data_IF_620312385272
#
_entry.id   IF_620312385272
#
_cell.length_a   1.000
_cell.length_b   1.000
_cell.length_c   1.000
_cell.angle_alpha   90.00
_cell.angle_beta   90.00
_cell.angle_gamma   90.00
#
_symmetry.space_group_name_H-M   'P 1'
#
loop_
_entity.id
_entity.type
_entity.pdbx_description
1 polymer ?
#
# COMPACT_ATOMS: atom_id res chain seq x y z
N UNK A 1 8.88 -16.49 -58.00
CA UNK A 1 8.14 -17.35 -56.94
C UNK A 1 9.16 -16.04 -55.59
N UNK A 2 10.44 -15.72 -55.89
CA UNK A 2 11.15 -15.04 -54.81
C UNK A 2 10.66 -13.63 -54.37
N UNK A 3 9.94 -12.92 -55.21
CA UNK A 3 9.46 -11.61 -54.50
C UNK A 3 7.92 -11.84 -54.01
N UNK A 4 7.51 -12.34 -53.88
CA UNK A 4 6.76 -12.63 -52.82
C UNK A 4 6.57 -12.85 -51.28
N UNK A 5 8.02 -13.99 -51.31
CA UNK A 5 8.58 -13.91 -49.73
C UNK A 5 9.29 -12.88 -49.08
N UNK A 6 9.74 -12.09 -50.10
CA UNK A 6 10.24 -10.79 -49.89
C UNK A 6 9.34 -10.12 -48.54
N UNK A 7 8.82 -9.84 -50.04
CA UNK A 7 7.37 -8.90 -49.39
C UNK A 7 6.69 -9.53 -47.49
N UNK A 8 6.46 -10.30 -47.93
CA UNK A 8 5.90 -11.16 -46.58
C UNK A 8 7.02 -11.08 -44.87
N UNK A 9 8.18 -10.92 -45.84
CA UNK A 9 9.03 -11.03 -44.40
C UNK A 9 9.36 -9.65 -44.19
N UNK A 10 9.25 -8.36 -45.21
CA UNK A 10 9.04 -7.30 -44.86
C UNK A 10 8.22 -6.87 -43.69
N UNK A 11 6.85 -7.01 -44.25
CA UNK A 11 5.80 -6.84 -43.40
C UNK A 11 5.60 -7.89 -42.43
N UNK A 12 6.31 -8.63 -42.24
CA UNK A 12 6.01 -9.37 -41.04
C UNK A 12 7.49 -8.66 -39.81
N UNK A 13 8.57 -8.00 -40.31
CA UNK A 13 9.24 -6.83 -39.68
C UNK A 13 8.84 -5.73 -39.29
N UNK A 14 7.94 -5.34 -39.81
CA UNK A 14 7.50 -4.50 -39.80
C UNK A 14 6.12 -4.00 -38.52
N UNK A 15 5.89 -5.76 -38.83
CA UNK A 15 4.53 -5.75 -37.77
C UNK A 15 4.97 -5.91 -36.71
N UNK A 16 6.25 -6.62 -36.35
CA UNK A 16 7.66 -6.93 -35.27
C UNK A 16 7.89 -5.50 -34.32
N UNK A 17 8.32 -4.84 -35.36
CA UNK A 17 9.10 -3.17 -35.09
C UNK A 17 7.25 -2.27 -34.19
N UNK A 18 6.36 -2.83 -35.41
CA UNK A 18 5.56 -1.76 -34.51
C UNK A 18 4.59 -2.54 -33.24
N UNK A 19 4.88 -3.62 -32.98
CA UNK A 19 4.46 -4.10 -31.69
C UNK A 19 5.35 -4.00 -30.75
N UNK A 20 6.74 -3.93 -30.92
CA UNK A 20 7.93 -3.20 -29.84
C UNK A 20 7.86 -2.15 -29.96
N UNK A 21 7.47 -0.88 -30.97
CA UNK A 21 7.16 0.32 -30.78
C UNK A 21 5.75 0.52 -29.79
N UNK A 22 4.85 -0.37 -29.91
CA UNK A 22 3.74 0.04 -28.77
C UNK A 22 3.67 0.34 -27.42
N UNK A 23 4.80 -1.24 -27.26
CA UNK A 23 4.76 -1.53 -25.63
C UNK A 23 6.22 -0.48 -25.52
N UNK A 24 7.04 0.26 -26.28
CA UNK A 24 7.50 1.64 -25.32
C UNK A 24 6.84 2.30 -24.46
N UNK A 25 5.35 2.73 -24.94
CA UNK A 25 5.18 3.96 -24.22
C UNK A 25 4.26 3.86 -22.99
N UNK A 26 4.14 2.66 -22.79
CA UNK A 26 3.22 2.35 -21.25
C UNK A 26 3.66 2.39 -20.16
N UNK A 27 3.20 3.29 -19.28
CA UNK A 27 4.36 3.36 -17.96
C UNK A 27 3.59 2.47 -17.17
N UNK A 28 4.15 1.52 -16.45
CA UNK A 28 4.29 0.24 -15.68
C UNK A 28 4.32 0.66 -13.72
N UNK A 29 4.73 2.04 -13.68
CA UNK A 29 4.82 2.45 -12.42
C UNK A 29 5.10 4.65 -12.89
N UNK A 30 4.74 4.72 -11.06
CA UNK A 30 4.82 6.08 -11.02
C UNK A 30 6.22 6.41 -11.46
N UNK A 31 7.16 5.48 -10.89
CA UNK A 31 8.68 6.12 -11.00
C UNK A 31 9.14 6.19 -12.83
N UNK A 32 8.15 5.52 -13.81
CA UNK A 32 8.56 5.79 -15.21
C UNK A 32 7.95 6.70 -15.65
N UNK A 33 7.14 7.40 -14.84
CA UNK A 33 5.99 8.69 -15.08
C UNK A 33 7.42 9.80 -14.58
N UNK A 34 7.55 9.91 -13.48
CA UNK A 34 8.80 10.53 -13.20
C UNK A 34 9.58 11.03 -14.06
N UNK A 35 10.74 9.76 -14.23
CA UNK A 35 11.56 9.87 -15.56
C UNK A 35 11.39 9.67 -17.02
N UNK A 36 10.13 10.12 -17.20
CA UNK A 36 9.66 10.92 -18.61
C UNK A 36 9.25 11.85 -18.54
N UNK A 37 8.72 12.98 -17.71
CA UNK A 37 8.36 14.19 -17.19
C UNK A 37 9.26 15.04 -16.67
N UNK A 38 9.80 16.25 -17.91
CA UNK A 38 10.87 16.79 -17.26
C UNK A 38 9.92 17.89 -16.15
N UNK A 39 8.80 17.85 -15.77
CA UNK A 39 8.27 18.36 -14.94
C UNK A 39 7.04 17.00 -13.87
N UNK A 40 7.38 16.16 -13.19
CA UNK A 40 6.13 15.08 -13.01
C UNK A 40 5.30 16.23 -11.77
N UNK A 41 3.92 16.14 -12.29
CA UNK A 41 2.88 16.60 -11.50
C UNK A 41 2.51 15.17 -10.55
N UNK A 42 2.12 15.37 -9.46
CA UNK A 42 1.40 15.25 -8.60
C UNK A 42 -0.11 14.85 -8.56
N UNK A 43 -0.66 13.75 -8.95
CA UNK A 43 -2.06 13.36 -9.52
C UNK A 43 -2.44 12.08 -10.13
N UNK A 44 -3.64 12.16 -10.34
CA UNK A 44 -3.98 10.68 -10.93
C UNK A 44 -3.50 10.25 -12.13
N UNK A 45 -3.07 9.39 -12.89
CA UNK A 45 -2.61 8.72 -13.87
C UNK A 45 -2.87 7.09 -13.89
N UNK A 46 -2.80 6.34 -15.11
CA UNK A 46 -2.75 5.16 -15.77
C UNK A 46 -1.66 4.15 -15.50
N UNK A 47 -1.62 3.65 -15.19
CA UNK A 47 -0.75 2.39 -15.25
C UNK A 47 -0.33 1.13 -15.97
N UNK A 48 -0.04 0.24 -16.27
CA UNK A 48 -0.32 -0.98 -17.25
C UNK A 48 0.33 -2.18 -16.60
N UNK A 49 -0.39 -3.38 -16.19
CA UNK A 49 0.08 -4.34 -15.63
C UNK A 49 1.24 -4.87 -17.02
N UNK A 50 2.12 -6.03 -16.98
CA UNK A 50 2.69 -6.56 -17.30
C UNK A 50 1.93 -7.23 -18.67
N UNK A 51 0.54 -8.08 -17.77
CA UNK A 51 -0.12 -8.46 -19.26
C UNK A 51 -1.06 -7.40 -20.38
N UNK A 52 -0.44 -5.96 -19.89
CA UNK A 52 -1.22 -4.82 -20.49
C UNK A 52 -2.81 -4.40 -19.97
N UNK A 53 -3.10 -4.67 -18.81
CA UNK A 53 -4.36 -4.36 -18.58
C UNK A 53 -3.80 -3.24 -18.14
N UNK A 54 -5.09 -2.16 -18.01
CA UNK A 54 -4.52 -0.74 -17.22
C UNK A 54 -5.31 -0.48 -16.02
N UNK A 55 -4.90 0.24 -15.00
CA UNK A 55 -5.61 0.64 -13.86
C UNK A 55 -4.86 1.80 -13.10
N UNK A 56 -5.58 2.55 -12.44
CA UNK A 56 -5.85 3.76 -11.75
C UNK A 56 -4.79 3.54 -10.76
N UNK A 57 -3.65 4.81 -10.58
CA UNK A 57 -3.14 4.99 -9.46
C UNK A 57 -3.23 6.64 -9.38
N UNK A 58 -3.19 7.06 -8.20
CA UNK A 58 -2.33 8.03 -7.73
C UNK A 58 -1.09 8.41 -7.51
N UNK A 59 -0.01 9.14 -8.33
CA UNK A 59 1.07 9.37 -7.84
C UNK A 59 1.81 10.69 -7.40
N UNK A 60 1.98 10.39 -6.11
CA UNK A 60 2.58 11.52 -5.07
C UNK A 60 3.95 12.02 -5.32
N UNK A 61 4.82 12.89 -5.70
CA UNK A 61 5.70 13.30 -6.02
C UNK A 61 6.67 14.35 -5.00
N UNK A 62 8.02 13.86 -5.07
CA UNK A 62 8.49 14.96 -4.27
C UNK A 62 9.54 14.73 -4.85
N UNK A 63 11.05 15.69 -4.60
CA UNK A 63 12.20 15.75 -5.43
C UNK A 63 13.28 14.70 -5.25
N UNK A 64 13.01 13.38 -4.33
CA UNK A 64 14.00 12.22 -4.40
C UNK A 64 13.50 11.57 -4.35
N UNK A 65 11.92 11.08 -4.11
CA UNK A 65 11.20 9.86 -4.23
C UNK A 65 9.67 10.00 -4.60
N UNK A 66 8.85 9.14 -4.52
CA UNK A 66 6.84 9.32 -4.29
C UNK A 66 6.57 8.22 -4.04
N UNK A 67 4.97 8.72 -3.63
CA UNK A 67 4.18 7.31 -3.14
C UNK A 67 3.26 7.13 -4.68
N UNK A 68 3.14 5.47 -4.71
CA UNK A 68 1.87 4.89 -5.84
C UNK A 68 1.23 5.11 -4.29
N UNK A 69 -0.74 5.21 -4.65
CA UNK A 69 -1.51 5.03 -4.09
C UNK A 69 -2.38 4.23 -5.01
N UNK A 70 -2.73 3.09 -5.48
CA UNK A 70 -3.40 2.11 -6.10
C UNK A 70 -5.02 2.40 -5.83
N UNK A 71 -5.79 2.31 -6.59
CA UNK A 71 -7.61 2.26 -6.62
C UNK A 71 -7.52 1.51 -6.03
N UNK A 72 -8.82 0.90 -5.45
CA UNK A 72 -9.82 -0.25 -5.25
C UNK A 72 -9.95 -1.29 -6.51
N UNK A 73 -10.44 -0.66 -7.69
CA UNK A 73 -10.65 -1.07 -8.88
C UNK A 73 -9.43 -1.85 -9.47
N UNK A 74 -7.69 -1.22 -9.51
CA UNK A 74 -6.88 -1.21 -10.00
C UNK A 74 -6.07 -2.17 -8.84
N UNK A 75 -7.08 -2.20 -7.76
CA UNK A 75 -6.12 -3.40 -6.64
C UNK A 75 -6.75 -4.83 -7.48
N UNK A 76 -8.08 -4.88 -8.22
CA UNK A 76 -8.66 -6.58 -8.28
C UNK A 76 -7.85 -6.95 -9.81
N UNK A 77 -7.44 -6.08 -10.24
CA UNK A 77 -6.39 -6.69 -11.83
C UNK A 77 -5.31 -6.25 -11.31
N UNK A 78 -4.18 -6.50 -10.18
CA UNK A 78 -2.89 -6.92 -10.13
C UNK A 78 -2.97 -7.75 -9.51
N UNK A 79 -2.33 -8.87 -10.04
CA UNK A 79 -1.37 -10.01 -8.98
C UNK A 79 -0.54 -9.77 -7.93
N UNK A 80 0.26 -8.56 -8.07
CA UNK A 80 1.04 -8.38 -7.11
C UNK A 80 1.34 -6.90 -6.86
N UNK A 81 2.03 -6.48 -5.70
CA UNK A 81 2.25 -4.90 -6.03
C UNK A 81 3.90 -4.90 -5.81
N UNK A 82 4.55 -5.50 -6.87
CA UNK A 82 6.13 -5.44 -6.53
C UNK A 82 6.21 -3.80 -8.02
N UNK A 83 5.50 -3.69 -8.65
CA UNK A 83 5.56 -2.77 -9.36
C UNK A 83 5.40 -1.01 -9.01
N UNK A 84 4.97 -1.07 -7.34
CA UNK A 84 4.20 0.26 -7.06
C UNK A 84 5.12 0.46 -6.36
N UNK A 85 6.14 0.33 -5.94
CA UNK A 85 7.44 0.55 -5.22
C UNK A 85 8.83 -0.07 -5.65
N UNK A 86 10.10 0.91 -5.00
CA UNK A 86 11.14 0.39 -5.00
C UNK A 86 12.03 0.17 -3.34
N UNK A 87 10.77 0.45 -2.56
CA UNK A 87 11.23 1.10 -1.07
C UNK A 87 10.50 0.60 -0.06
N UNK A 88 11.35 -0.35 0.70
CA UNK A 88 9.96 -0.78 2.07
C UNK A 88 10.43 -0.16 3.47
N UNK A 89 11.08 0.63 3.36
CA UNK A 89 11.68 1.39 4.69
C UNK A 89 10.35 1.91 5.30
N UNK A 90 9.43 2.70 4.67
CA UNK A 90 8.01 2.96 4.70
C UNK A 90 7.28 3.14 4.47
N UNK A 91 6.11 3.35 4.12
CA UNK A 91 5.01 3.61 3.63
C UNK A 91 4.28 4.92 4.23
N UNK A 92 4.04 5.60 3.27
CA UNK A 92 2.63 6.90 3.76
C UNK A 92 1.25 6.64 3.51
N UNK A 93 1.17 6.60 5.10
CA UNK A 93 -0.94 6.29 5.20
C UNK A 93 -1.63 7.89 5.09
N UNK A 94 -2.53 8.03 4.25
CA UNK A 94 -2.99 8.64 3.93
C UNK A 94 -4.53 8.46 4.70
N UNK A 95 -4.62 8.79 5.47
CA UNK A 95 -6.23 8.94 6.83
C UNK A 95 -7.17 10.01 6.21
N UNK A 96 -8.28 9.87 5.62
CA UNK A 96 -9.42 10.61 5.23
C UNK A 96 -10.11 10.51 6.60
N UNK A 97 -10.60 12.08 7.03
CA UNK A 97 -11.67 12.38 8.18
C UNK A 97 -12.63 12.41 7.72
N UNK A 98 -13.67 12.39 9.03
CA UNK A 98 -15.25 12.50 8.74
C UNK A 98 -15.65 13.72 8.43
N UNK A 99 -14.84 14.77 8.54
CA UNK A 99 -15.05 16.32 8.17
C UNK A 99 -14.40 16.42 6.54
N UNK A 100 -13.92 15.70 6.15
CA UNK A 100 -13.25 15.67 4.50
C UNK A 100 -11.96 15.86 4.39
N UNK A 101 -11.16 16.81 5.79
CA UNK A 101 -9.55 16.89 5.79
C UNK A 101 -9.36 14.99 5.49
N UNK A 102 -7.85 15.76 4.86
CA UNK A 102 -6.87 13.99 4.74
C UNK A 102 -5.82 14.52 5.66
N UNK A 103 -5.42 13.55 5.75
CA UNK A 103 -3.83 13.70 6.89
C UNK A 103 -2.70 12.77 6.92
N UNK A 104 -1.33 13.08 6.90
CA UNK A 104 -0.89 12.08 6.52
C UNK A 104 0.42 11.59 7.59
N UNK A 105 0.84 10.36 7.29
CA UNK A 105 1.68 10.03 8.57
C UNK A 105 2.34 8.86 7.87
N UNK A 106 3.69 8.85 8.40
CA UNK A 106 4.70 7.98 7.38
C UNK A 106 4.74 6.72 8.92
N UNK A 107 4.50 5.30 8.30
CA UNK A 107 4.74 4.07 9.26
C UNK A 107 5.23 3.16 8.65
N UNK A 108 6.56 2.98 9.58
CA UNK A 108 7.72 2.10 9.42
C UNK A 108 7.78 0.85 10.55
N UNK A 109 8.68 -0.32 10.31
CA UNK A 109 8.94 -1.22 11.15
C UNK A 109 10.22 -0.48 12.32
N UNK A 110 9.46 -1.35 13.78
CA UNK A 110 10.09 -0.50 14.82
C UNK A 110 12.05 -0.15 14.10
N UNK A 111 12.59 0.77 15.22
CA UNK A 111 13.67 1.43 14.66
C UNK A 111 14.77 -0.19 14.67
N UNK A 112 14.60 -0.98 15.58
CA UNK A 112 15.58 -1.93 15.63
C UNK A 112 15.47 -2.75 14.91
N UNK A 113 14.23 -2.97 14.49
CA UNK A 113 13.94 -3.89 13.33
C UNK A 113 13.87 -3.64 11.89
N UNK A 114 13.65 -2.44 11.21
CA UNK A 114 13.65 -1.75 9.76
C UNK A 114 14.34 -2.35 9.42
N UNK A 115 16.07 -2.79 10.12
CA UNK A 115 16.84 -3.00 8.95
C UNK A 115 17.29 -4.75 8.36
N UNK A 116 16.77 -5.83 9.74
CA UNK A 116 16.54 -6.70 9.48
C UNK A 116 14.94 -7.21 8.65
N UNK A 117 13.55 -6.84 9.55
CA UNK A 117 12.65 -6.88 8.66
C UNK A 117 11.68 -5.70 7.82
N UNK A 118 12.64 -4.84 7.04
CA UNK A 118 11.22 -4.14 6.12
C UNK A 118 10.28 -4.44 6.30
N UNK A 119 9.13 -3.82 5.88
CA UNK A 119 7.31 -3.65 5.89
C UNK A 119 7.40 -4.62 4.51
N UNK A 120 6.54 -5.84 4.53
CA UNK A 120 6.09 -6.55 3.54
C UNK A 120 4.95 -6.20 3.32
N UNK A 121 4.93 -6.03 1.59
CA UNK A 121 3.54 -5.61 1.20
C UNK A 121 3.28 -7.14 0.34
N UNK A 122 2.16 -7.21 0.63
CA UNK A 122 1.18 -8.55 -0.01
C UNK A 122 -0.31 -8.03 -0.51
N UNK A 123 -0.24 -8.66 -1.59
CA UNK A 123 -2.01 -8.47 -1.83
C UNK A 123 -2.68 -9.76 -1.85
N UNK A 124 -3.84 -9.43 -0.86
CA UNK A 124 -4.74 -10.70 -0.47
C UNK A 124 -4.27 -12.14 0.00
N UNK A 125 -3.20 -12.03 0.88
CA UNK A 125 -2.66 -12.84 1.39
C UNK A 125 -2.08 -12.26 2.73
N UNK A 126 -1.17 -13.03 3.34
CA UNK A 126 -0.14 -12.86 4.50
C UNK A 126 0.45 -13.71 4.63
N UNK A 127 1.63 -14.64 3.58
CA UNK A 127 2.35 -15.12 3.76
C UNK A 127 3.31 -15.14 4.77
N UNK A 128 3.83 -15.71 5.94
CA UNK A 128 4.67 -15.88 7.38
C UNK A 128 4.46 -14.27 7.81
N UNK A 129 3.43 -14.07 7.74
CA UNK A 129 2.89 -12.93 8.51
C UNK A 129 0.91 -13.57 9.21
N UNK A 130 0.14 -12.85 10.47
CA UNK A 130 -1.01 -13.29 10.98
C UNK A 130 -2.18 -12.53 9.65
N UNK A 131 -3.17 -13.49 9.52
CA UNK A 131 -3.92 -13.17 8.58
C UNK A 131 -4.75 -12.27 8.76
N UNK A 132 -5.83 -11.02 8.04
CA UNK A 132 -6.40 -10.32 8.87
C UNK A 132 -7.49 -10.68 9.31
N UNK A 133 -8.18 -10.12 10.18
CA UNK A 133 -10.10 -10.63 10.55
C UNK A 133 -10.54 -10.76 9.71
N UNK A 134 -10.54 -9.63 9.10
CA UNK A 134 -11.61 -9.25 7.54
C UNK A 134 -10.90 -10.02 6.43
N UNK A 135 -10.46 -10.49 6.19
CA UNK A 135 -9.85 -11.41 5.21
C UNK A 135 -10.28 -11.51 3.79
N UNK A 136 -11.89 -11.63 4.42
CA UNK A 136 -12.67 -12.22 3.24
C UNK A 136 -13.39 -10.53 2.40
N UNK A 137 -12.90 -9.78 2.59
CA UNK A 137 -12.92 -8.31 2.09
C UNK A 137 -11.99 -7.81 0.82
N UNK A 138 -11.91 -9.14 0.14
CA UNK A 138 -10.73 -9.06 -1.08
C UNK A 138 -11.41 -8.23 -1.81
N UNK A 139 -10.37 -7.99 -2.77
CA UNK A 139 -8.82 -7.53 -2.66
C UNK A 139 -8.16 -6.50 -1.24
N UNK A 140 -7.20 -6.83 -0.61
CA UNK A 140 -6.68 -6.20 0.70
C UNK A 140 -5.28 -5.87 -0.16
N UNK A 141 -4.36 -5.00 0.68
CA UNK A 141 -3.45 -4.55 1.05
C UNK A 141 -2.99 -5.27 2.26
N UNK A 142 -2.02 -6.40 2.59
CA UNK A 142 -1.35 -6.78 3.43
C UNK A 142 -0.08 -6.09 4.00
N UNK A 143 0.01 -5.20 5.01
CA UNK A 143 1.71 -4.87 5.52
C UNK A 143 2.00 -5.40 6.71
N UNK A 144 2.54 -6.36 6.52
CA UNK A 144 3.15 -6.96 7.56
C UNK A 144 4.49 -6.27 8.18
N UNK A 145 4.27 -5.70 9.86
CA UNK A 145 5.38 -5.33 10.23
C UNK A 145 6.14 -5.73 11.36
N UNK A 146 5.96 -7.01 11.77
CA UNK A 146 6.64 -8.35 12.07
C UNK A 146 6.47 -9.47 12.05
N UNK A 147 7.39 -10.43 11.44
CA UNK A 147 6.83 -11.74 10.63
C UNK A 147 6.70 -12.56 11.82
N UNK A 148 5.85 -13.90 11.52
CA UNK A 148 5.59 -14.85 12.86
C UNK A 148 6.86 -15.67 13.06
N UNK A 149 7.86 -15.66 12.30
CA UNK A 149 9.20 -15.69 12.58
C UNK A 149 9.66 -15.05 13.88
N UNK A 150 9.69 -13.59 13.67
CA UNK A 150 9.98 -13.26 14.85
C UNK A 150 10.08 -13.90 16.38
N UNK A 151 11.31 -13.94 17.09
CA UNK A 151 11.00 -15.10 18.52
C UNK A 151 10.15 -14.35 19.57
N UNK A 152 9.69 -15.13 20.25
CA UNK A 152 8.62 -14.65 21.13
C UNK A 152 8.67 -13.54 22.24
N UNK A 153 10.42 -13.82 22.34
CA UNK A 153 11.06 -13.73 23.92
C UNK A 153 12.34 -12.26 23.42
N UNK A 154 11.40 -11.58 22.64
CA UNK A 154 12.66 -10.28 22.16
C UNK A 154 11.55 -8.95 22.87
N UNK A 155 12.18 -7.77 22.85
CA UNK A 155 12.04 -6.74 23.62
C UNK A 155 11.31 -5.58 22.79
N UNK A 156 11.72 -5.95 21.22
CA UNK A 156 11.29 -4.65 20.80
C UNK A 156 10.12 -5.28 19.82
N UNK A 157 8.77 -4.25 20.43
CA UNK A 157 7.55 -4.30 19.81
C UNK A 157 6.86 -3.01 19.19
N UNK A 158 6.27 -2.86 18.47
CA UNK A 158 5.49 -1.83 18.29
C UNK A 158 6.22 -1.30 16.33
N UNK A 159 6.05 -0.25 15.84
CA UNK A 159 5.97 0.58 15.15
C UNK A 159 6.50 1.72 15.05
N UNK A 160 7.36 2.37 13.56
CA UNK A 160 7.43 3.95 13.77
C UNK A 160 6.17 4.23 13.22
N UNK A 161 5.97 5.81 13.84
CA UNK A 161 5.17 6.71 13.24
C UNK A 161 5.83 7.91 13.53
N UNK A 162 5.57 8.83 12.13
CA UNK A 162 6.47 10.20 11.87
C UNK A 162 7.72 10.04 12.51
N UNK A 163 8.41 8.45 12.30
CA UNK A 163 10.24 8.72 12.89
C UNK A 163 10.04 8.04 14.42
N UNK A 164 9.13 8.10 15.18
CA UNK A 164 9.37 7.73 16.65
C UNK A 164 8.74 6.08 16.53
N UNK A 165 9.07 5.52 17.55
CA UNK A 165 9.02 4.44 17.94
C UNK A 165 7.90 4.63 18.87
N UNK A 166 6.86 3.84 18.36
CA UNK A 166 5.32 3.33 19.20
C UNK A 166 5.55 2.05 19.84
N UNK A 167 5.90 2.05 21.06
CA UNK A 167 5.90 0.47 21.62
C UNK A 167 4.95 0.23 22.45
N UNK A 168 4.76 -1.60 23.02
CA UNK A 168 4.42 -2.04 24.04
C UNK A 168 4.73 -3.21 24.52
N UNK A 169 4.29 -3.29 25.37
CA UNK A 169 5.25 -4.76 25.99
C UNK A 169 4.14 -6.62 25.71
N UNK A 170 5.33 -6.81 25.86
CA UNK A 170 4.47 -8.48 25.47
C UNK A 170 4.16 -9.25 26.74
N UNK A 171 2.70 -9.55 26.37
CA UNK A 171 1.91 -9.90 27.34
C UNK A 171 1.01 -11.45 27.04
N UNK A 172 1.12 -11.57 25.62
CA UNK A 172 0.64 -13.08 25.33
C UNK A 172 1.61 -13.83 24.61
N UNK A 173 2.86 -13.37 23.95
CA UNK A 173 4.11 -14.06 23.43
C UNK A 173 2.86 -13.98 21.75
N UNK A 174 2.91 -13.12 21.80
CA UNK A 174 1.66 -13.17 20.56
C UNK A 174 2.45 -11.84 19.14
N UNK A 175 3.09 -12.42 18.28
CA UNK A 175 4.14 -11.54 17.40
C UNK A 175 3.05 -10.95 16.79
N UNK A 176 1.56 -11.17 16.30
CA UNK A 176 0.95 -9.96 15.40
C UNK A 176 1.37 -8.46 15.33
N UNK A 177 1.99 -8.11 13.93
CA UNK A 177 1.82 -6.68 13.31
C UNK A 177 1.24 -6.43 12.07
N UNK A 178 0.58 -6.01 12.20
CA UNK A 178 -0.32 -5.49 10.62
C UNK A 178 -0.80 -4.47 10.13
N UNK A 179 -1.21 -3.95 9.45
CA UNK A 179 -2.15 -3.31 8.94
C UNK A 179 -2.31 -3.38 7.44
N UNK A 180 -3.92 -3.65 7.46
CA UNK A 180 -4.43 -4.02 6.47
C UNK A 180 -5.36 -2.92 5.92
N UNK A 181 -5.60 -2.91 4.30
CA UNK A 181 -6.54 -1.93 3.68
C UNK A 181 -7.10 -2.95 2.74
N UNK A 182 -8.47 -2.90 2.99
CA UNK A 182 -9.33 -4.09 2.28
C UNK A 182 -10.24 -2.95 1.08
N UNK A 183 -10.52 -3.43 0.29
CA UNK A 183 -11.04 -2.58 -0.58
C UNK A 183 -12.61 -2.82 -0.20
N UNK A 184 -13.17 -4.27 -0.21
CA UNK A 184 -14.26 -4.46 0.39
C UNK A 184 -15.95 -3.84 -0.83
N UNK A 185 -15.51 -4.28 -2.15
CA UNK A 185 -16.21 -4.31 -3.20
C UNK A 185 -17.58 -4.72 -3.14
N UNK A 186 -17.66 -6.09 -2.18
CA UNK A 186 -18.98 -6.39 -1.79
C UNK A 186 -19.75 -5.76 -0.78
N UNK A 187 -19.26 -4.80 -0.31
CA UNK A 187 -19.71 -4.22 1.21
C UNK A 187 -20.12 -5.06 1.78
N UNK A 188 -19.43 -6.21 2.40
CA UNK A 188 -19.31 -7.04 3.33
C UNK A 188 -19.42 -5.92 4.82
N UNK A 189 -19.94 -6.96 6.02
CA UNK A 189 -19.96 -6.03 6.88
C UNK A 189 -18.71 -6.96 7.80
N UNK A 190 -18.01 -5.62 8.23
CA UNK A 190 -16.74 -6.08 8.82
C UNK A 190 -17.00 -6.88 10.39
N UNK A 191 -16.28 -8.17 10.41
CA UNK A 191 -16.25 -8.89 11.63
C UNK A 191 -15.28 -7.78 12.52
N UNK A 192 -15.86 -7.47 12.88
CA UNK A 192 -16.00 -6.42 14.68
C UNK A 192 -15.86 -7.27 15.76
N UNK A 193 -14.75 -7.77 16.46
CA UNK A 193 -14.79 -8.99 17.97
C UNK A 193 -15.17 -7.79 19.16
N UNK A 194 -15.35 -6.51 18.55
CA UNK A 194 -14.63 -5.43 19.43
C UNK A 194 -15.20 -3.98 19.79
N UNK A 195 -16.68 -4.90 20.53
CA UNK A 195 -17.21 -3.80 20.54
C UNK A 195 -16.62 -3.51 22.27
N UNK A 196 -15.57 -3.44 22.81
CA UNK A 196 -14.76 -3.02 24.39
C UNK A 196 -13.54 -3.26 24.88
N UNK A 197 -12.97 -4.31 24.37
CA UNK A 197 -11.57 -4.44 25.05
C UNK A 197 -10.73 -4.20 24.46
N UNK A 198 -9.23 -4.17 24.56
CA UNK A 198 -7.92 -4.50 23.51
C UNK A 198 -7.98 -3.31 22.86
N UNK A 199 -8.59 -2.03 22.49
CA UNK A 199 -8.17 -0.54 21.83
C UNK A 199 -6.81 -0.04 22.80
N UNK A 200 -5.84 0.02 22.60
CA UNK A 200 -4.18 0.48 23.55
C UNK A 200 -4.17 1.77 22.65
N UNK A 201 -3.46 1.86 23.42
CA UNK A 201 -2.87 3.72 22.84
C UNK A 201 -2.07 3.47 21.20
N UNK A 202 -1.05 2.38 21.52
CA UNK A 202 -0.50 1.79 20.29
C UNK A 202 -1.06 1.75 19.09
N UNK A 203 -2.34 1.09 18.73
CA UNK A 203 -3.24 1.28 17.23
C UNK A 203 -3.88 2.74 17.14
N UNK A 204 -3.81 3.52 17.98
CA UNK A 204 -4.33 4.86 17.50
C UNK A 204 -3.11 6.21 17.36
N UNK A 205 -2.11 5.30 17.88
CA UNK A 205 -0.84 6.64 18.03
C UNK A 205 -0.43 7.30 16.76
N UNK A 206 -0.91 6.39 15.48
CA UNK A 206 -0.25 7.33 14.28
C UNK A 206 -0.86 8.03 13.91
N UNK A 207 -2.01 8.07 14.15
CA UNK A 207 -3.38 8.84 13.75
C UNK A 207 -2.90 10.64 14.30
N UNK A 208 -2.78 10.57 15.55
CA UNK A 208 -2.42 11.68 16.40
C UNK A 208 -0.91 12.36 16.10
N UNK A 209 -0.32 11.75 15.20
CA UNK A 209 1.22 12.35 14.66
C UNK A 209 1.15 12.40 13.14
N UNK A 210 -0.17 12.45 12.49
CA UNK A 210 -0.38 12.64 11.44
C UNK A 210 -1.15 13.75 10.93
N UNK A 211 -0.36 14.40 9.92
CA UNK A 211 -0.29 16.14 9.38
C UNK A 211 -1.27 15.98 8.49
N UNK A 212 -1.49 17.57 7.98
CA UNK A 212 -2.68 18.08 6.98
C UNK A 212 -2.04 17.93 5.79
N UNK A 213 -2.34 16.82 4.88
CA UNK A 213 -2.06 16.61 3.37
C UNK A 213 -2.57 18.24 2.56
N UNK A 214 -2.22 18.19 2.02
CA UNK A 214 -1.96 19.52 0.78
C UNK A 214 -3.67 19.51 -0.05
N UNK A 215 -4.04 20.23 -0.05
CA UNK A 215 -5.28 20.57 -1.40
C UNK A 215 -4.55 19.70 -2.61
N UNK A 216 -3.75 20.29 -3.11
CA UNK A 216 -3.09 19.17 -4.60
C UNK A 216 -2.53 17.91 -4.25
N UNK A 217 -2.64 17.08 -3.30
CA UNK A 217 -2.47 15.92 -2.96
C UNK A 217 -3.63 15.30 -2.20
N UNK A 218 -5.04 15.58 -2.32
CA UNK A 218 -6.19 15.34 -1.89
C UNK A 218 -6.55 13.87 -2.55
N UNK A 219 -6.57 12.74 -1.93
CA UNK A 219 -6.96 11.20 -3.05
C UNK A 219 -8.40 11.63 -3.01
N UNK A 220 -8.99 10.95 -4.03
CA UNK A 220 -10.53 10.60 -4.07
C UNK A 220 -10.92 9.10 -3.60
N UNK A 221 -11.91 9.28 -3.49
CA UNK A 221 -12.82 7.99 -2.46
C UNK A 221 -12.12 6.37 -3.35
N UNK A 222 -12.25 6.67 -4.64
CA UNK A 222 -11.43 5.46 -5.21
C UNK A 222 -10.18 4.71 -4.52
N UNK A 223 -9.74 5.76 -3.98
CA UNK A 223 -8.15 4.94 -3.03
C UNK A 223 -8.90 4.73 -1.68
N UNK A 224 -9.14 5.01 -1.14
CA UNK A 224 -9.40 5.19 0.15
C UNK A 224 -10.34 3.80 0.46
N UNK A 225 -9.83 2.65 1.50
CA UNK A 225 -9.83 1.78 1.95
C UNK A 225 -10.30 1.21 3.12
N UNK A 226 -11.23 0.24 3.35
CA UNK A 226 -11.77 0.25 5.14
C UNK A 226 -10.11 -0.21 5.67
N UNK A 227 -9.70 0.24 6.97
CA UNK A 227 -8.83 -0.17 7.75
C UNK A 227 -8.61 -1.28 8.70
N UNK A 228 -7.90 -2.25 8.68
CA UNK A 228 -7.80 -2.86 9.95
C UNK A 228 -6.30 -2.78 10.40
N UNK A 229 -5.93 -2.35 11.72
CA UNK A 229 -4.54 -2.70 11.90
C UNK A 229 -4.43 -3.54 13.90
N UNK A 230 -3.80 -4.67 13.85
CA UNK A 230 -3.53 -5.55 14.82
C UNK A 230 -2.33 -5.45 14.93
N UNK A 231 -1.83 -5.23 16.29
CA UNK A 231 -0.50 -4.94 17.08
C UNK A 231 -0.81 -6.54 18.63
N UNK A 232 -0.45 -7.65 18.45
CA UNK A 232 -0.57 -8.45 19.57
C UNK A 232 -0.20 -8.44 20.86
N UNK A 233 0.25 -9.13 21.58
CA UNK A 233 0.60 -8.73 23.00
C UNK A 233 -0.79 -7.52 23.33
N UNK A 234 -0.31 -6.77 24.41
CA UNK A 234 -0.58 -5.45 24.97
C UNK A 234 -0.57 -4.48 23.81
N UNK A 235 -0.49 -4.70 22.40
CA UNK A 235 -0.44 -3.75 21.60
C UNK A 235 -2.00 -3.55 20.74
N UNK A 236 -2.82 -4.18 20.81
CA UNK A 236 -4.62 -4.27 20.78
C UNK A 236 -4.73 -4.20 19.21
N UNK A 237 -5.98 -4.22 19.31
CA UNK A 237 -6.67 -4.20 17.61
C UNK A 237 -7.48 -3.10 17.22
N UNK A 238 -7.81 -2.72 16.21
CA UNK A 238 -9.02 -1.45 15.52
C UNK A 238 -9.09 -2.28 14.34
N UNK A 239 -10.43 -1.51 13.60
CA UNK A 239 -10.58 -1.05 12.61
C UNK A 239 -11.28 0.02 12.43
N UNK A 240 -11.61 0.23 11.48
CA UNK A 240 -12.17 1.60 10.47
C UNK A 240 -13.12 2.12 11.69
N UNK A 241 -13.91 1.13 12.39
CA UNK A 241 -14.93 1.42 12.89
C UNK A 241 -14.72 1.53 14.26
N UNK A 242 -13.33 1.60 14.48
CA UNK A 242 -12.61 1.97 15.95
C UNK A 242 -12.59 3.52 16.47
N UNK A 243 -12.45 4.30 15.20
CA UNK A 243 -12.04 5.63 15.01
C UNK A 243 -13.27 6.13 14.69
N UNK A 244 -13.96 7.25 15.57
CA UNK A 244 -14.89 8.15 15.32
C UNK A 244 -14.59 9.37 14.07
N UNK A 245 -13.81 9.47 13.98
CA UNK A 245 -13.07 10.77 13.16
C UNK A 245 -12.42 10.32 11.96
N UNK A 246 -11.89 9.10 11.92
CA UNK A 246 -11.48 8.25 10.49
C UNK A 246 -12.43 7.66 10.05
N UNK A 247 -12.65 8.46 9.00
CA UNK A 247 -13.72 7.64 7.40
C UNK A 247 -13.19 6.15 6.83
N UNK A 248 -11.58 6.65 6.39
CA UNK A 248 -11.72 5.98 5.51
C UNK A 248 -10.01 5.94 5.48
N UNK A 249 -9.27 5.00 5.14
CA UNK A 249 -7.59 5.01 4.28
C UNK A 249 -6.70 4.81 3.76
N UNK A 250 -5.67 5.11 3.03
CA UNK A 250 -4.98 4.60 1.85
C UNK A 250 -3.71 4.56 2.15
N UNK A 251 -2.96 3.85 1.44
CA UNK A 251 -1.28 3.36 1.51
C UNK A 251 -0.77 3.82 0.11
N UNK A 252 0.07 4.68 0.71
CA UNK A 252 1.35 5.13 -0.27
C UNK A 252 2.29 4.20 -0.65
N UNK A 253 2.63 3.62 -1.68
CA UNK A 253 3.79 2.84 -2.05
C UNK A 253 4.92 3.39 -2.07
N UNK A 254 6.42 3.51 -1.69
CA UNK A 254 7.63 4.07 -1.73
C UNK A 254 8.10 3.95 -2.84
N UNK A 255 8.55 5.36 -3.87
CA UNK A 255 9.58 4.82 -4.84
C UNK A 255 10.40 5.62 -4.83
N UNK A 256 11.91 5.22 -4.59
CA UNK A 256 13.27 6.39 -4.93
C UNK A 256 13.00 6.34 -6.41
N UNK A 257 13.62 7.80 -6.40
CA UNK A 257 13.94 7.94 -8.04
C UNK A 257 15.47 7.55 -8.38
#
# INVERSE_FOLDING_TARGET
MTRMYFFALVLLMISSMLKTAYSCNLARSCKQIYKRSSSPVTGEYQLYTPNGTKFDVFCDFYDRHGYTFVSKEGLGVLTNLSQLFTNRSHVLVRINQTDGLQKDVKIAPHSQLKHKYPISFQLSQAVGYSVPLNATMKPYIHLGLLPESYERNQTALGYQAAGEDITFINCDSNPISYLAFLANPSSLLPNDYYKRCCKSNVVDAWIKKATNTTSSRLLPEKYLYYLEMHMGDCGGYVSRDSFPKVAWASVGFRFDL
#
